data_IF_298851635233
#
_entry.id   IF_298851635233
#
_cell.length_a   1.000
_cell.length_b   1.000
_cell.length_c   1.000
_cell.angle_alpha   90.00
_cell.angle_beta   90.00
_cell.angle_gamma   90.00
#
_symmetry.space_group_name_H-M   'P 1'
#
loop_
_entity.id
_entity.type
_entity.pdbx_description
1 polymer ?
#
# COMPACT_ATOMS: atom_id res chain seq x y z
N UNK A 1 -14.36 -6.50 -7.66
CA UNK A 1 -13.32 -5.75 -6.58
C UNK A 1 -14.35 -5.14 -5.87
N UNK A 2 -14.43 -6.19 -4.46
CA UNK A 2 -15.12 -5.29 -3.39
C UNK A 2 -14.57 -4.09 -2.50
N UNK A 3 -14.23 -2.79 -2.53
CA UNK A 3 -14.57 -2.49 -0.93
C UNK A 3 -13.77 -2.08 -0.17
N UNK A 4 -12.09 -1.74 -0.63
CA UNK A 4 -11.38 -1.46 0.51
C UNK A 4 -10.58 -1.07 -0.45
N UNK A 5 -10.55 0.26 -0.14
CA UNK A 5 -9.70 1.69 -0.14
C UNK A 5 -9.21 2.63 1.08
N UNK A 6 -8.09 2.84 0.69
CA UNK A 6 -7.32 3.92 1.54
C UNK A 6 -8.46 4.73 1.64
N UNK A 7 -8.95 5.85 2.81
CA UNK A 7 -9.90 7.00 3.02
C UNK A 7 -8.90 8.37 3.29
N UNK A 8 -7.87 8.25 4.11
CA UNK A 8 -7.15 9.53 5.17
C UNK A 8 -5.96 8.77 4.87
N UNK A 9 -5.22 10.24 4.71
CA UNK A 9 -3.63 10.25 5.04
C UNK A 9 -3.68 9.76 6.66
N UNK A 10 -3.91 9.19 7.81
CA UNK A 10 -4.22 8.32 8.69
C UNK A 10 -3.83 6.80 8.33
N UNK A 11 -5.01 6.16 7.54
CA UNK A 11 -5.13 5.60 7.21
C UNK A 11 -4.18 4.08 5.87
N UNK A 12 -3.69 5.45 5.31
CA UNK A 12 -2.63 5.31 4.49
C UNK A 12 -1.05 4.96 5.28
N UNK A 13 -0.98 6.39 6.16
CA UNK A 13 0.06 5.49 6.92
C UNK A 13 -0.02 4.56 8.21
N UNK A 14 -1.23 4.21 8.63
CA UNK A 14 -0.81 3.01 9.28
C UNK A 14 -0.66 1.75 8.46
N UNK A 15 -1.47 1.93 7.04
CA UNK A 15 -0.96 0.72 6.48
C UNK A 15 -0.01 0.61 5.80
N UNK A 16 1.31 1.92 5.24
CA UNK A 16 2.51 1.87 5.35
C UNK A 16 3.15 0.99 6.51
N UNK A 17 2.65 1.49 7.62
CA UNK A 17 3.49 1.09 8.97
C UNK A 17 3.08 -0.54 8.75
N UNK A 18 1.73 -0.70 8.51
CA UNK A 18 2.08 -2.39 8.38
C UNK A 18 2.71 -2.99 7.48
N UNK A 19 2.74 -2.86 6.30
CA UNK A 19 3.54 -3.26 4.89
C UNK A 19 5.05 -3.22 5.16
N UNK A 20 5.87 -2.19 5.79
CA UNK A 20 7.31 -2.24 6.40
C UNK A 20 7.28 -3.33 7.54
N UNK A 21 6.35 -3.62 8.31
CA UNK A 21 6.57 -4.78 8.90
C UNK A 21 6.87 -6.29 8.67
N UNK A 22 6.07 -6.39 7.58
CA UNK A 22 5.62 -7.62 6.88
C UNK A 22 5.99 -7.53 5.33
N UNK A 23 6.80 -6.45 4.76
CA UNK A 23 7.09 -6.50 3.66
C UNK A 23 8.38 -7.60 3.32
N UNK A 24 9.04 -8.27 4.16
CA UNK A 24 10.10 -9.76 3.85
C UNK A 24 9.48 -10.68 4.92
N UNK A 25 8.27 -10.83 4.64
CA UNK A 25 7.54 -11.61 4.91
C UNK A 25 8.09 -13.31 3.79
N UNK A 26 7.78 -14.17 4.33
CA UNK A 26 8.74 -15.53 3.45
C UNK A 26 7.49 -15.50 2.46
N UNK A 27 7.53 -15.90 1.32
CA UNK A 27 7.10 -16.19 0.18
C UNK A 27 6.13 -17.29 0.27
N UNK A 28 5.12 -17.02 0.13
CA UNK A 28 3.71 -17.78 0.60
C UNK A 28 3.00 -18.05 1.54
N UNK A 29 3.45 -17.30 3.02
CA UNK A 29 2.97 -17.03 4.20
C UNK A 29 2.45 -15.86 3.83
N UNK A 30 1.00 -16.00 4.91
CA UNK A 30 -0.24 -14.77 4.78
C UNK A 30 0.46 -13.49 4.58
N UNK A 31 1.44 -13.35 5.74
CA UNK A 31 1.88 -12.17 5.92
C UNK A 31 2.71 -11.34 3.99
N UNK A 32 3.10 -12.31 3.41
CA UNK A 32 3.32 -12.18 1.89
C UNK A 32 1.67 -11.98 1.04
N UNK A 33 0.83 -12.83 1.58
CA UNK A 33 -0.48 -12.58 0.54
C UNK A 33 -0.74 -11.06 1.10
N UNK A 34 -0.94 -11.11 2.65
CA UNK A 34 -1.10 -9.61 3.15
C UNK A 34 -0.33 -8.48 2.46
N UNK A 35 0.88 -8.40 2.53
CA UNK A 35 1.93 -7.23 1.72
C UNK A 35 1.27 -7.00 0.72
N UNK A 36 1.05 -7.90 -0.40
CA UNK A 36 0.73 -7.74 -1.77
C UNK A 36 -0.55 -7.06 -1.87
N UNK A 37 -1.75 -7.12 -0.94
CA UNK A 37 -2.69 -6.47 -0.82
C UNK A 37 -2.83 -5.13 -0.56
N UNK A 38 -1.65 -4.75 0.66
CA UNK A 38 -1.55 -3.44 1.33
C UNK A 38 -0.62 -2.79 -0.14
N UNK A 39 0.10 -3.10 -0.75
CA UNK A 39 0.82 -2.78 -1.22
C UNK A 39 -0.04 -2.24 -2.51
N UNK A 40 -0.78 -2.93 -2.99
CA UNK A 40 -1.88 -2.84 -3.99
C UNK A 40 -3.06 -1.21 -3.88
N UNK A 41 -3.22 -1.47 -2.33
CA UNK A 41 -4.18 -0.50 -1.75
C UNK A 41 -3.46 0.67 -1.56
N UNK A 42 -2.19 1.15 -1.46
CA UNK A 42 -1.16 1.82 -1.19
C UNK A 42 -1.13 2.63 -2.28
N UNK A 43 -0.33 1.90 -3.78
CA UNK A 43 -0.32 2.42 -5.01
C UNK A 43 -1.60 2.99 -5.72
N UNK A 44 -2.76 2.33 -5.43
CA UNK A 44 -4.19 3.46 -5.75
C UNK A 44 -4.61 4.53 -4.93
N UNK A 45 -3.86 4.41 -3.49
CA UNK A 45 -3.65 6.02 -2.74
C UNK A 45 -2.92 6.85 -3.86
N UNK A 46 -1.69 6.17 -3.99
CA UNK A 46 -0.55 7.49 -4.24
C UNK A 46 -0.91 7.77 -5.15
N UNK A 47 -1.86 7.12 -6.24
CA UNK A 47 -1.89 7.63 -7.98
C UNK A 47 -2.96 8.35 -7.72
N UNK A 48 -4.03 9.32 -6.57
CA UNK A 48 -4.90 9.96 -6.35
C UNK A 48 -4.43 11.13 -5.64
N UNK A 49 -3.57 10.28 -4.91
CA UNK A 49 -3.38 11.73 -4.10
C UNK A 49 -1.76 12.62 -3.76
N UNK A 50 -0.71 11.19 -4.33
CA UNK A 50 0.60 11.61 -4.88
C UNK A 50 0.71 11.73 -6.84
N UNK A 51 -0.49 12.64 -6.86
CA UNK A 51 -0.16 12.52 -8.88
C UNK A 51 1.45 12.45 -8.99
N UNK A 52 2.07 11.45 -9.16
CA UNK A 52 3.50 11.48 -10.39
C UNK A 52 3.68 13.20 -10.50
N UNK A 53 4.03 13.49 -9.91
CA UNK A 53 5.13 14.98 -10.76
C UNK A 53 6.39 13.73 -11.14
N UNK A 54 5.91 13.33 -11.94
CA UNK A 54 7.44 12.43 -13.00
C UNK A 54 8.43 14.22 -12.71
N UNK A 55 9.23 13.74 -12.20
CA UNK A 55 10.58 14.45 -12.07
C UNK A 55 10.85 13.92 -13.44
N UNK A 56 10.41 15.48 -14.72
CA UNK A 56 11.24 16.07 -15.49
C UNK A 56 12.13 16.71 -14.80
N UNK A 57 13.31 15.56 -14.79
CA UNK A 57 14.98 16.31 -14.67
C UNK A 57 15.57 15.05 -14.84
#
# INVERSE_FOLDING_TARGET
MSGISIKSELDYQSKLKKLNTIFNAKSGSKESDEADVLAEMIEEYEKKHFLIEKQKR
#
